data_IF_550845400785
#
_entry.id   IF_550845400785
#
_cell.length_a   1.000
_cell.length_b   1.000
_cell.length_c   1.000
_cell.angle_alpha   90.00
_cell.angle_beta   90.00
_cell.angle_gamma   90.00
#
_symmetry.space_group_name_H-M   'P 1'
#
loop_
_entity.id
_entity.type
_entity.pdbx_description
1 polymer ?
#
# COMPACT_ATOMS: atom_id res chain seq x y z
N UNK A 1 -1.66 31.10 12.44
CA UNK A 1 -2.78 30.20 11.47
C UNK A 1 -2.61 28.70 12.21
N UNK A 2 -3.29 27.77 12.32
CA UNK A 2 -3.76 26.76 12.99
C UNK A 2 -3.00 25.51 12.53
N UNK A 3 -2.59 24.60 13.11
CA UNK A 3 -1.79 23.35 12.97
C UNK A 3 -2.50 22.98 11.75
N UNK A 4 -3.95 22.41 11.81
CA UNK A 4 -4.58 22.21 10.62
C UNK A 4 -4.66 23.10 9.54
N UNK A 5 -4.52 24.55 9.04
CA UNK A 5 -4.19 25.04 8.44
C UNK A 5 -2.98 24.45 7.61
N UNK A 6 -2.21 24.47 8.30
CA UNK A 6 -0.94 23.91 7.58
C UNK A 6 -1.00 23.11 6.96
N UNK A 7 -1.37 21.78 7.76
CA UNK A 7 -1.54 20.64 7.25
C UNK A 7 -2.77 20.11 6.23
N UNK A 8 -3.55 20.95 6.06
CA UNK A 8 -4.76 21.44 5.13
C UNK A 8 -3.86 21.80 3.28
N UNK A 9 -3.15 23.14 3.78
CA UNK A 9 -2.52 23.34 2.51
C UNK A 9 -1.28 22.20 2.10
N UNK A 10 -1.10 21.48 2.98
CA UNK A 10 0.46 20.31 2.32
C UNK A 10 -0.45 19.44 1.66
N UNK A 11 -1.49 19.06 2.22
CA UNK A 11 -2.27 17.82 1.27
C UNK A 11 -3.39 19.05 0.21
N UNK A 12 -3.75 19.82 0.13
CA UNK A 12 -4.26 20.17 -0.65
C UNK A 12 -3.04 20.02 -2.53
N UNK A 13 -1.98 20.58 -2.05
CA UNK A 13 -0.44 20.75 -2.75
C UNK A 13 -0.23 19.49 -3.14
N UNK A 14 -0.25 18.26 -2.29
CA UNK A 14 -0.22 16.75 -3.09
C UNK A 14 -1.10 16.09 -3.52
N UNK A 15 -2.67 16.40 -3.40
CA UNK A 15 -3.78 16.45 -4.07
C UNK A 15 -3.75 16.67 -5.12
N UNK A 16 -3.55 17.75 -5.76
CA UNK A 16 -3.29 18.53 -6.79
C UNK A 16 -2.22 18.10 -7.99
N UNK A 17 -1.05 17.83 -7.65
CA UNK A 17 0.00 17.22 -7.91
C UNK A 17 -0.71 15.76 -8.32
N UNK A 18 -0.70 14.95 -7.43
CA UNK A 18 -1.28 13.31 -7.88
C UNK A 18 -2.46 13.69 -9.39
N UNK A 19 -3.47 14.31 -9.05
CA UNK A 19 -4.81 14.71 -9.83
C UNK A 19 -3.87 14.87 -10.94
N UNK A 20 -2.73 16.46 -11.37
CA UNK A 20 -2.32 16.83 -12.23
C UNK A 20 -1.49 15.78 -13.06
N UNK A 21 -0.80 15.35 -12.69
CA UNK A 21 0.28 13.71 -13.06
C UNK A 21 -0.93 12.55 -13.48
N UNK A 22 -1.93 12.07 -12.68
CA UNK A 22 -2.92 11.77 -13.06
C UNK A 22 -3.12 11.64 -14.84
N UNK A 23 -3.71 12.94 -14.90
CA UNK A 23 -3.98 13.31 -16.01
C UNK A 23 -3.07 13.14 -17.19
N UNK A 24 -2.14 13.46 -16.76
CA UNK A 24 -0.86 13.53 -17.59
C UNK A 24 -0.41 12.00 -18.11
N UNK A 25 -0.31 10.98 -17.19
CA UNK A 25 -0.10 9.73 -17.38
C UNK A 25 -1.24 9.28 -18.05
N UNK A 26 -2.34 9.25 -17.98
CA UNK A 26 -3.33 9.11 -18.19
C UNK A 26 -3.52 9.48 -20.28
N UNK A 27 -3.10 10.42 -19.74
CA UNK A 27 -2.88 10.72 -21.55
C UNK A 27 -2.13 10.02 -22.42
N UNK A 28 -0.91 9.59 -21.56
CA UNK A 28 0.02 8.55 -22.82
C UNK A 28 -0.94 7.00 -23.09
N UNK A 29 -2.06 6.81 -22.37
CA UNK A 29 -2.42 5.97 -23.13
C UNK A 29 -2.68 5.81 -24.87
N UNK A 30 -2.93 7.32 -25.17
CA UNK A 30 -2.98 7.69 -26.77
C UNK A 30 -1.90 7.30 -27.53
N UNK A 31 -0.52 7.27 -26.90
CA UNK A 31 0.52 6.94 -27.55
C UNK A 31 1.27 6.18 -27.41
N UNK A 32 0.60 4.95 -26.82
CA UNK A 32 1.47 3.54 -26.76
C UNK A 32 1.33 2.53 -28.08
N UNK A 33 3.10 1.61 -27.61
CA UNK A 33 3.00 1.14 -29.28
C UNK A 33 2.05 -0.43 -29.29
N UNK A 34 1.97 -0.72 -30.35
CA UNK A 34 1.21 -2.09 -30.21
C UNK A 34 1.72 -3.50 -29.44
N UNK A 35 3.35 -3.11 -29.62
CA UNK A 35 3.62 -4.64 -29.40
C UNK A 35 3.90 -4.93 -27.44
N UNK A 36 3.30 -3.99 -26.79
CA UNK A 36 3.18 -4.03 -25.34
C UNK A 36 2.40 -3.03 -24.92
N UNK A 37 1.57 -3.12 -25.85
CA UNK A 37 0.15 -1.77 -25.07
C UNK A 37 -0.84 -2.45 -24.56
N UNK A 38 -0.53 -3.52 -24.08
CA UNK A 38 -1.98 -4.23 -22.92
C UNK A 38 -1.07 -3.86 -21.46
N UNK A 39 -0.26 -4.22 -21.40
CA UNK A 39 1.14 -4.57 -20.73
C UNK A 39 1.45 -3.12 -19.72
N UNK A 40 1.54 -2.04 -20.55
CA UNK A 40 1.68 -0.49 -20.45
C UNK A 40 0.67 -0.10 -19.78
N UNK A 41 -0.57 -0.28 -20.70
CA UNK A 41 -2.21 0.03 -20.44
C UNK A 41 -2.23 -0.14 -19.17
N UNK A 42 -2.68 -1.27 -18.48
CA UNK A 42 -2.35 -1.82 -17.10
C UNK A 42 -1.50 -1.10 -16.27
N UNK A 43 -0.54 -1.24 -16.57
CA UNK A 43 0.01 0.10 -15.52
C UNK A 43 -0.28 1.16 -15.26
N UNK A 44 -0.29 1.81 -16.25
CA UNK A 44 -0.53 3.07 -16.28
C UNK A 44 -2.72 3.26 -15.38
N UNK A 45 -3.41 2.08 -15.79
CA UNK A 45 -4.65 2.29 -15.06
C UNK A 45 -4.48 1.27 -13.66
N UNK A 46 -3.60 0.95 -12.80
CA UNK A 46 -3.17 1.08 -11.89
C UNK A 46 -2.59 2.07 -11.10
N UNK A 47 -2.18 2.65 -11.79
CA UNK A 47 -1.17 3.47 -11.43
C UNK A 47 -2.12 5.35 -11.01
N UNK A 48 -2.97 5.55 -12.09
CA UNK A 48 -4.32 6.03 -11.99
C UNK A 48 -5.26 5.92 -11.36
N UNK A 49 -5.42 4.38 -10.78
CA UNK A 49 -6.26 3.99 -9.92
C UNK A 49 -5.79 4.34 -8.66
N UNK A 50 -4.58 3.97 -8.55
CA UNK A 50 -4.28 4.02 -7.38
C UNK A 50 -4.21 5.44 -6.56
N UNK A 51 -3.38 6.48 -7.30
CA UNK A 51 -4.13 7.42 -6.94
C UNK A 51 -5.55 8.48 -6.42
N UNK A 52 -6.37 7.87 -7.52
CA UNK A 52 -7.71 8.06 -7.45
C UNK A 52 -8.01 7.37 -6.02
N UNK A 53 -7.84 6.62 -5.51
CA UNK A 53 -8.49 5.55 -4.31
C UNK A 53 -7.75 6.30 -3.40
N UNK A 54 -6.56 7.03 -3.03
CA UNK A 54 -5.68 7.64 -2.01
C UNK A 54 -6.48 8.76 -2.20
N UNK A 55 -6.80 9.38 -2.83
CA UNK A 55 -7.66 10.85 -3.16
C UNK A 55 -8.70 10.38 -2.65
N UNK A 56 -9.74 9.88 -2.80
CA UNK A 56 -10.80 9.22 -2.47
C UNK A 56 -10.95 9.11 -0.90
N UNK A 57 -10.04 8.22 -0.42
CA UNK A 57 -9.82 7.47 0.90
C UNK A 57 -8.93 8.56 1.78
N UNK A 58 -7.51 8.01 1.89
CA UNK A 58 -6.95 8.43 3.22
C UNK A 58 -6.57 9.70 2.97
N UNK A 59 -6.73 10.36 2.12
CA UNK A 59 -6.85 12.01 2.09
C UNK A 59 -8.01 12.50 1.95
N UNK A 60 -8.82 12.56 1.56
CA UNK A 60 -10.49 12.56 2.23
C UNK A 60 -10.65 12.68 3.74
N UNK A 61 -10.20 11.52 4.26
CA UNK A 61 -10.14 11.28 6.01
C UNK A 61 -9.49 12.65 6.30
N UNK A 62 -7.83 12.71 6.01
CA UNK A 62 -7.19 13.43 6.80
C UNK A 62 -7.60 14.75 6.71
N UNK A 63 -8.45 15.20 5.67
CA UNK A 63 -8.98 16.38 5.28
C UNK A 63 -10.08 17.24 6.06
N UNK A 64 -11.11 15.75 6.30
CA UNK A 64 -11.92 15.87 7.52
C UNK A 64 -11.36 16.36 8.88
N UNK A 65 -10.49 15.52 9.11
CA UNK A 65 -9.58 15.85 10.61
C UNK A 65 -8.82 17.04 10.54
N UNK A 66 -8.23 17.48 9.49
CA UNK A 66 -8.07 19.00 9.12
C UNK A 66 -8.86 20.15 10.00
N UNK A 67 -10.62 20.19 9.18
CA UNK A 67 -11.16 20.79 9.19
C UNK A 67 -11.81 20.82 10.29
N UNK A 68 -11.85 19.20 11.17
CA UNK A 68 -12.36 19.25 12.53
C UNK A 68 -11.15 20.10 13.59
N UNK A 69 -9.69 19.74 13.46
CA UNK A 69 -8.77 20.91 14.20
C UNK A 69 -9.24 22.23 14.27
N UNK A 70 -9.49 22.64 12.49
CA UNK A 70 -9.43 24.28 12.59
C UNK A 70 -11.30 24.58 12.84
N UNK A 71 -11.96 23.95 13.23
CA UNK A 71 -13.35 24.55 13.47
C UNK A 71 -13.30 24.47 14.87
N UNK A 72 -12.61 23.25 15.93
CA UNK A 72 -12.42 22.89 17.55
C UNK A 72 -11.81 24.41 17.88
N UNK A 73 -10.34 24.73 17.32
CA UNK A 73 -9.65 26.16 17.35
C UNK A 73 -10.25 27.36 17.37
N UNK A 74 -11.60 27.79 16.38
CA UNK A 74 -12.17 28.39 16.50
C UNK A 74 -13.60 28.52 17.14
N UNK A 75 -13.94 27.63 17.81
CA UNK A 75 -14.95 27.23 18.62
C UNK A 75 -14.72 27.49 20.30
N UNK A 76 -12.93 27.46 20.62
CA UNK A 76 -12.81 28.00 21.81
C UNK A 76 -13.17 29.28 22.25
N UNK A 77 -13.46 30.04 21.32
CA UNK A 77 -13.58 31.18 22.08
C UNK A 77 -14.80 31.72 22.31
N UNK A 78 -15.85 30.88 22.28
CA UNK A 78 -17.62 30.51 22.89
C UNK A 78 -17.67 29.15 23.75
N UNK A 79 -17.85 29.46 24.72
CA UNK A 79 -18.38 28.16 25.52
C UNK A 79 -17.96 26.83 25.04
N UNK A 80 -17.33 26.28 26.13
CA UNK A 80 -17.53 25.10 26.74
C UNK A 80 -18.15 23.93 26.05
N UNK A 81 -17.24 23.60 24.90
CA UNK A 81 -18.22 22.67 23.58
C UNK A 81 -17.06 21.67 24.56
N UNK A 82 -18.37 20.57 24.67
CA UNK A 82 -18.30 18.81 25.04
C UNK A 82 -17.27 17.72 24.41
N UNK A 83 -16.39 18.27 23.77
CA UNK A 83 -15.73 17.44 23.08
C UNK A 83 -14.46 16.68 23.86
N UNK A 84 -14.81 15.68 24.36
CA UNK A 84 -14.03 14.74 25.23
C UNK A 84 -12.50 14.17 24.61
N UNK A 85 -12.82 14.68 23.10
CA UNK A 85 -11.08 14.71 22.85
C UNK A 85 -11.13 15.63 21.85
N UNK A 86 -10.47 16.45 21.94
CA UNK A 86 -10.19 17.95 20.73
C UNK A 86 -8.80 17.28 20.16
N UNK A 87 -8.56 17.20 18.89
CA UNK A 87 -8.46 17.25 17.81
C UNK A 87 -6.37 17.84 17.54
N UNK A 88 -5.61 17.49 17.98
CA UNK A 88 -4.62 17.64 18.36
C UNK A 88 -3.36 17.77 17.01
N UNK A 89 -2.09 18.59 17.23
CA UNK A 89 -1.31 18.52 16.10
C UNK A 89 -0.66 17.01 16.24
N UNK A 90 -0.53 16.40 17.46
CA UNK A 90 0.15 15.22 17.08
C UNK A 90 -0.80 14.42 16.28
N UNK A 91 -2.28 14.25 16.65
CA UNK A 91 -2.59 13.46 15.66
C UNK A 91 -3.14 13.82 14.54
N UNK A 92 -2.76 15.25 13.82
CA UNK A 92 -2.59 15.53 12.86
C UNK A 92 -1.10 14.66 11.75
N UNK A 93 -0.04 15.08 12.76
CA UNK A 93 1.22 14.72 12.85
C UNK A 93 1.38 13.13 12.06
N UNK A 94 0.83 12.44 13.50
CA UNK A 94 0.82 11.01 13.12
C UNK A 94 -0.33 10.37 11.80
N UNK A 95 -0.74 10.93 11.73
CA UNK A 95 -1.98 11.14 10.15
C UNK A 95 -1.42 11.40 8.95
N UNK A 96 -0.80 12.23 9.07
CA UNK A 96 0.08 12.84 7.82
C UNK A 96 1.68 11.79 7.89
N UNK A 97 2.01 11.62 8.70
CA UNK A 97 3.54 10.15 8.35
C UNK A 97 2.13 8.85 7.66
N UNK A 98 1.65 8.44 8.13
CA UNK A 98 0.59 7.30 7.65
C UNK A 98 -0.10 7.56 5.93
N UNK A 99 0.03 8.63 5.87
CA UNK A 99 -0.47 9.12 4.29
C UNK A 99 0.92 9.33 3.35
N UNK A 100 1.34 10.03 4.05
CA UNK A 100 2.76 10.45 3.07
C UNK A 100 3.73 9.32 2.74
N UNK A 101 3.82 8.50 2.92
CA UNK A 101 3.80 7.09 2.21
C UNK A 101 3.35 6.49 0.78
N UNK A 102 1.82 6.43 1.48
CA UNK A 102 1.20 6.01 0.38
C UNK A 102 1.12 7.41 -0.94
N UNK A 103 1.25 8.54 -0.65
CA UNK A 103 1.59 9.55 -1.27
C UNK A 103 2.95 9.48 -2.38
N UNK A 104 3.67 9.15 -1.45
CA UNK A 104 5.08 9.24 -2.39
C UNK A 104 5.16 7.52 -3.09
N UNK A 105 4.60 6.50 -2.86
CA UNK A 105 4.68 5.51 -3.52
C UNK A 105 3.45 5.49 -5.10
N UNK A 106 2.45 6.45 -5.00
CA UNK A 106 1.81 6.91 -6.19
C UNK A 106 2.61 7.78 -6.82
N UNK A 107 3.33 9.01 -6.34
CA UNK A 107 4.41 9.28 -7.22
C UNK A 107 5.50 9.02 -7.65
N UNK A 108 6.19 7.97 -7.10
CA UNK A 108 6.78 6.71 -7.51
C UNK A 108 6.51 6.11 -8.73
N UNK A 109 4.75 5.37 -8.78
CA UNK A 109 4.78 4.74 -10.03
C UNK A 109 4.21 5.72 -11.07
N UNK A 110 3.82 7.06 -10.70
CA UNK A 110 4.17 7.89 -12.33
C UNK A 110 5.74 7.80 -12.74
N UNK A 111 6.24 8.43 -11.71
CA UNK A 111 7.80 8.72 -12.49
C UNK A 111 8.45 7.48 -13.06
N UNK A 112 8.26 6.20 -12.59
CA UNK A 112 8.16 4.82 -13.52
C UNK A 112 7.99 4.89 -14.61
N UNK A 113 6.16 5.38 -15.43
CA UNK A 113 5.57 5.29 -16.37
C UNK A 113 6.66 6.52 -16.90
N UNK A 114 6.78 7.55 -16.57
CA UNK A 114 7.86 8.57 -17.20
C UNK A 114 8.74 8.02 -17.87
N UNK A 115 9.84 7.55 -17.10
CA UNK A 115 11.38 6.84 -17.25
C UNK A 115 10.64 6.06 -18.46
N UNK A 116 9.91 5.31 -18.42
CA UNK A 116 9.51 4.28 -19.64
C UNK A 116 8.95 4.62 -20.87
N UNK A 117 8.14 6.00 -20.71
CA UNK A 117 7.74 6.90 -22.03
C UNK A 117 9.53 7.20 -22.51
N UNK A 118 10.16 7.79 -21.84
CA UNK A 118 11.24 7.96 -21.95
C UNK A 118 12.33 7.16 -22.31
N UNK A 119 11.88 5.77 -22.52
CA UNK A 119 13.14 4.72 -22.76
C UNK A 119 11.99 4.09 -23.91
N UNK A 120 11.57 4.72 -24.59
CA UNK A 120 11.14 4.32 -25.83
C UNK A 120 9.73 2.93 -25.52
N UNK A 121 8.83 2.75 -24.10
CA UNK A 121 7.94 2.06 -24.00
C UNK A 121 8.96 1.05 -23.76
N UNK A 122 10.22 0.48 -23.30
CA UNK A 122 11.14 -0.40 -22.86
C UNK A 122 11.40 -0.35 -21.25
N UNK A 123 11.49 -1.63 -20.89
CA UNK A 123 12.15 -1.86 -19.68
C UNK A 123 13.73 -1.23 -19.70
N UNK A 124 14.38 -0.73 -18.63
CA UNK A 124 15.82 -0.71 -19.02
C UNK A 124 16.73 -1.91 -19.12
N UNK A 125 16.98 -2.43 -20.03
CA UNK A 125 17.89 -3.54 -19.75
C UNK A 125 18.67 -3.59 -18.86
N UNK A 126 18.57 -4.49 -18.01
CA UNK A 126 19.74 -5.02 -16.45
C UNK A 126 20.83 -5.07 -17.57
N UNK A 127 21.58 -4.68 -17.62
CA UNK A 127 23.23 -5.12 -17.87
C UNK A 127 23.91 -5.80 -16.87
N UNK A 128 23.01 -6.89 -17.39
CA UNK A 128 23.61 -8.12 -17.57
C UNK A 128 24.99 -8.45 -18.25
N UNK A 129 26.03 -7.84 -18.17
CA UNK A 129 27.14 -8.05 -18.79
C UNK A 129 27.41 -9.78 -19.09
N UNK A 130 27.80 -9.93 -20.50
CA UNK A 130 28.14 -11.03 -20.77
C UNK A 130 27.87 -12.92 -20.31
N UNK A 131 26.73 -13.67 -20.91
CA UNK A 131 27.41 -14.70 -21.81
C UNK A 131 25.99 -14.43 -22.88
N UNK A 132 26.99 -14.81 -24.06
CA UNK A 132 26.23 -15.10 -25.50
C UNK A 132 26.35 -16.44 -25.65
N UNK A 133 25.30 -17.64 -25.80
CA UNK A 133 25.50 -18.65 -26.52
C UNK A 133 23.53 -18.95 -26.85
N UNK A 134 23.59 -18.59 -28.28
CA UNK A 134 23.18 -19.33 -29.56
C UNK A 134 22.25 -20.57 -28.87
N UNK A 135 20.80 -21.19 -29.16
CA UNK A 135 20.31 -21.11 -30.29
C UNK A 135 18.82 -21.57 -30.08
N UNK A 136 17.97 -21.23 -30.83
CA UNK A 136 17.19 -21.67 -31.36
C UNK A 136 16.06 -23.08 -30.66
N UNK A 137 14.91 -22.64 -30.69
CA UNK A 137 13.43 -23.07 -30.78
C UNK A 137 12.79 -24.36 -29.87
N UNK A 138 11.11 -23.64 -29.89
CA UNK A 138 10.26 -25.15 -29.59
C UNK A 138 9.69 -25.05 -27.98
N UNK A 139 8.42 -24.10 -28.32
CA UNK A 139 7.28 -24.58 -27.55
C UNK A 139 7.25 -25.49 -26.60
N UNK A 140 7.21 -25.24 -25.62
CA UNK A 140 6.38 -26.40 -24.67
C UNK A 140 5.50 -25.75 -23.16
N UNK A 141 4.24 -25.45 -23.11
CA UNK A 141 3.21 -25.24 -21.74
C UNK A 141 4.19 -25.56 -20.93
N UNK A 142 4.46 -24.59 -19.41
CA UNK A 142 4.12 -24.88 -18.15
C UNK A 142 4.28 -23.74 -17.59
N UNK A 143 3.74 -23.21 -16.16
CA UNK A 143 3.49 -22.50 -15.37
C UNK A 143 4.93 -21.86 -14.77
N UNK A 144 4.74 -20.54 -13.90
CA UNK A 144 5.82 -19.82 -13.76
C UNK A 144 6.33 -20.26 -12.56
N UNK A 145 8.04 -20.63 -12.54
CA UNK A 145 8.56 -21.06 -11.03
C UNK A 145 9.69 -20.10 -11.28
N UNK A 146 9.51 -18.92 -10.04
CA UNK A 146 10.86 -18.18 -10.02
C UNK A 146 12.17 -18.87 -9.85
N UNK A 147 13.34 -18.28 -10.71
CA UNK A 147 14.68 -18.46 -10.53
C UNK A 147 15.26 -18.18 -9.33
N UNK A 148 15.90 -18.88 -8.24
CA UNK A 148 16.67 -18.57 -7.07
C UNK A 148 18.11 -17.75 -7.78
N UNK A 149 18.25 -17.34 -6.72
CA UNK A 149 20.03 -16.99 -6.45
C UNK A 149 20.18 -16.24 -5.09
N UNK A 150 19.45 -15.99 -4.24
CA UNK A 150 20.09 -15.66 -3.13
C UNK A 150 19.16 -16.28 -1.74
N UNK A 151 18.70 -17.49 -1.67
CA UNK A 151 18.15 -17.97 -0.82
C UNK A 151 18.64 -19.12 -0.09
N UNK A 152 19.89 -19.48 -0.10
CA UNK A 152 19.89 -20.40 0.82
C UNK A 152 20.24 -20.23 2.34
N UNK A 153 19.84 -19.06 2.82
CA UNK A 153 20.35 -18.62 3.94
C UNK A 153 19.42 -18.98 5.23
N UNK A 154 18.15 -18.68 4.44
CA UNK A 154 16.70 -17.92 5.18
C UNK A 154 15.42 -19.09 4.72
N UNK A 155 15.84 -19.95 4.72
CA UNK A 155 15.00 -21.07 4.41
C UNK A 155 14.58 -21.94 5.82
N UNK A 156 15.89 -22.41 6.22
CA UNK A 156 15.59 -23.08 7.25
C UNK A 156 15.10 -22.51 8.81
N UNK A 157 14.95 -21.25 8.91
CA UNK A 157 14.54 -20.71 10.10
C UNK A 157 13.31 -20.52 9.59
N UNK A 158 12.54 -20.07 8.60
CA UNK A 158 11.13 -20.14 8.69
C UNK A 158 10.55 -21.75 8.67
N UNK A 159 10.48 -22.87 8.67
CA UNK A 159 10.20 -24.31 8.99
C UNK A 159 9.68 -24.18 10.08
N UNK A 160 10.94 -23.81 11.27
CA UNK A 160 10.97 -23.79 12.60
C UNK A 160 9.78 -23.26 13.20
N UNK A 161 9.66 -21.97 12.92
CA UNK A 161 8.59 -20.52 13.48
C UNK A 161 7.68 -21.39 13.05
N UNK A 162 6.71 -21.51 11.36
CA UNK A 162 5.53 -22.48 10.88
C UNK A 162 5.52 -23.32 11.87
N UNK A 163 6.29 -24.38 12.31
CA UNK A 163 5.64 -25.76 12.80
C UNK A 163 5.52 -25.63 14.71
N UNK A 164 6.49 -24.40 15.36
CA UNK A 164 5.94 -23.70 16.66
C UNK A 164 4.26 -23.07 16.43
N UNK A 165 4.19 -22.80 15.59
CA UNK A 165 2.66 -21.33 15.40
C UNK A 165 1.99 -22.66 15.57
N UNK A 166 1.79 -24.10 14.50
CA UNK A 166 0.95 -24.88 14.42
C UNK A 166 0.66 -25.41 15.26
N UNK A 167 2.28 -25.80 16.33
CA UNK A 167 1.98 -26.79 17.40
C UNK A 167 1.64 -26.11 18.40
N UNK A 168 1.50 -24.73 18.33
CA UNK A 168 0.64 -23.32 19.65
C UNK A 168 -0.76 -23.37 19.14
N UNK A 169 -1.18 -23.56 17.95
CA UNK A 169 -2.71 -23.71 17.88
C UNK A 169 -3.28 -24.83 18.02
N UNK A 170 -2.22 -25.97 17.74
CA UNK A 170 -3.38 -27.01 18.13
C UNK A 170 -3.43 -27.38 19.80
N UNK A 171 -2.31 -26.86 20.81
CA UNK A 171 -2.09 -26.87 21.91
C UNK A 171 -3.27 -26.09 22.65
N UNK A 172 -3.37 -25.17 21.77
CA UNK A 172 -4.88 -23.97 22.45
C UNK A 172 -6.10 -24.50 22.27
N UNK A 173 -6.13 -24.88 20.77
CA UNK A 173 -7.66 -25.59 20.68
C UNK A 173 -7.60 -27.21 21.08
N UNK A 174 -6.76 -27.72 21.64
CA UNK A 174 -7.09 -28.99 22.55
C UNK A 174 -6.99 -28.70 24.27
N UNK A 175 -6.95 -27.00 24.71
CA UNK A 175 -6.72 -26.56 25.72
C UNK A 175 -8.21 -25.97 25.79
N UNK A 176 -8.71 -25.79 24.72
CA UNK A 176 -10.53 -24.74 24.45
C UNK A 176 -11.00 -26.39 24.41
N UNK A 177 -11.16 -27.08 24.12
CA UNK A 177 -11.63 -28.42 23.81
C UNK A 177 -11.80 -29.27 24.78
N UNK A 178 -10.32 -28.70 25.64
CA UNK A 178 -11.00 -29.49 27.40
C UNK A 178 -11.60 -28.64 28.12
N UNK A 179 -11.84 -27.44 28.36
CA UNK A 179 -12.41 -26.60 28.89
C UNK A 179 -13.99 -26.47 28.39
N UNK A 180 -14.48 -27.01 27.68
CA UNK A 180 -15.94 -27.04 26.45
C UNK A 180 -16.55 -28.35 26.96
N UNK A 181 -15.56 -29.79 27.20
CA UNK A 181 -15.84 -30.63 27.97
C UNK A 181 -17.11 -30.37 29.20
N UNK A 182 -18.33 -31.13 28.95
CA UNK A 182 -19.23 -31.34 30.08
C UNK A 182 -18.62 -31.90 31.51
N UNK A 183 -19.08 -31.01 32.58
CA UNK A 183 -18.59 -32.04 34.33
C UNK A 183 -19.93 -32.91 34.09
N UNK A 184 -19.97 -34.38 33.82
CA UNK A 184 -21.00 -34.94 34.62
C UNK A 184 -20.73 -35.10 35.68
N UNK A 185 -22.75 -35.18 36.52
CA UNK A 185 -22.55 -34.73 37.68
C UNK A 185 -22.40 -36.06 39.26
N UNK A 186 -21.98 -35.32 40.05
CA UNK A 186 -21.56 -35.92 41.31
C UNK A 186 -22.96 -36.88 41.79
N UNK A 187 -22.86 -38.08 41.38
CA UNK A 187 -23.79 -39.17 41.88
C UNK A 187 -23.61 -39.13 43.42
N UNK A 188 -25.06 -38.84 44.18
CA UNK A 188 -25.05 -38.98 45.52
C UNK A 188 -25.38 -40.00 46.03
N UNK A 189 -24.68 -40.82 46.54
CA UNK A 189 -25.03 -42.23 47.83
C UNK A 189 -25.67 -41.31 49.06
#
# INVERSE_FOLDING_TARGET
MTPGHEFLVKLETAEAEIRARSEKINHLQTALPEDNREDISSRIDMAVGSGALLLKGKCKQFRELCLKNIAEAGAVKDKESSAQFPTTEADLEGFWDMISLPIQKVMESFTAIERLKENGWREPEENTSDTKKTTKSAVQKKKPLASKNDAVESNKHNEEARRRLMEFKKAIKNRQERELAPKDPLIIE
#
